data_IF_698321774271
#
_entry.id   IF_698321774271
#
_cell.length_a   1.000
_cell.length_b   1.000
_cell.length_c   1.000
_cell.angle_alpha   90.00
_cell.angle_beta   90.00
_cell.angle_gamma   90.00
#
_symmetry.space_group_name_H-M   'P 1'
#
loop_
_entity.id
_entity.type
_entity.pdbx_description
1 polymer ?
#
# COMPACT_ATOMS: atom_id res chain seq x y z
N UNK A 1 -26.24 -69.68 -10.64
CA UNK A 1 -26.87 -68.23 -11.78
C UNK A 1 -26.48 -67.54 -10.32
N UNK A 2 -25.12 -66.62 -10.66
CA UNK A 2 -25.21 -65.44 -9.21
C UNK A 2 -25.59 -63.81 -10.13
N UNK A 3 -26.25 -63.11 -9.24
CA UNK A 3 -26.61 -61.84 -9.72
C UNK A 3 -25.73 -61.14 -8.98
N UNK A 4 -24.47 -60.15 -10.03
CA UNK A 4 -23.81 -58.97 -9.44
C UNK A 4 -24.94 -58.22 -9.52
N UNK A 5 -24.77 -57.29 -8.43
CA UNK A 5 -25.66 -56.52 -7.84
C UNK A 5 -24.24 -54.96 -8.30
N UNK A 6 -24.63 -54.06 -8.69
CA UNK A 6 -23.95 -53.08 -9.12
C UNK A 6 -24.77 -52.16 -8.49
N UNK A 7 -23.73 -51.58 -7.50
CA UNK A 7 -24.45 -50.00 -6.71
C UNK A 7 -23.44 -49.02 -7.39
N UNK A 8 -24.36 -48.25 -7.92
CA UNK A 8 -23.91 -46.57 -8.32
C UNK A 8 -23.88 -45.90 -7.43
N UNK A 9 -22.63 -45.22 -6.86
CA UNK A 9 -22.59 -44.87 -5.84
C UNK A 9 -22.50 -43.24 -6.73
N UNK A 10 -23.40 -42.47 -6.79
CA UNK A 10 -23.68 -40.94 -7.41
C UNK A 10 -23.30 -40.47 -6.13
N UNK A 11 -21.49 -39.81 -6.14
CA UNK A 11 -20.88 -37.86 -5.47
C UNK A 11 -21.49 -37.29 -5.82
N UNK A 12 -22.68 -36.52 -4.66
CA UNK A 12 -22.94 -35.16 -5.17
C UNK A 12 -22.03 -34.16 -4.79
N UNK A 13 -21.29 -33.26 -6.01
CA UNK A 13 -20.16 -32.98 -6.22
C UNK A 13 -20.56 -31.21 -5.38
N UNK A 14 -20.52 -31.11 -4.31
CA UNK A 14 -20.76 -29.25 -3.81
C UNK A 14 -19.94 -28.68 -4.30
N UNK A 15 -20.10 -27.77 -5.19
CA UNK A 15 -19.59 -26.66 -5.53
C UNK A 15 -19.31 -25.60 -4.24
N UNK A 16 -18.74 -25.52 -3.78
CA UNK A 16 -19.07 -24.12 -3.05
C UNK A 16 -18.51 -22.63 -3.68
N UNK A 17 -19.43 -22.32 -4.24
CA UNK A 17 -19.20 -20.98 -4.99
C UNK A 17 -18.76 -19.84 -3.72
N UNK A 18 -17.84 -19.31 -3.22
CA UNK A 18 -16.66 -18.51 -2.06
C UNK A 18 -17.43 -16.63 -2.95
N UNK A 19 -18.91 -16.75 -2.75
CA UNK A 19 -18.95 -15.65 -3.06
C UNK A 19 -18.22 -14.07 -1.99
N UNK A 20 -17.46 -13.44 -2.83
CA UNK A 20 -16.47 -12.49 -2.11
C UNK A 20 -17.62 -11.77 -1.31
N UNK A 21 -17.61 -11.78 0.26
CA UNK A 21 -18.16 -10.57 1.05
C UNK A 21 -17.94 -9.41 0.71
N UNK A 22 -18.78 -8.13 0.37
CA UNK A 22 -18.19 -6.89 0.82
C UNK A 22 -17.29 -6.68 1.78
N UNK A 23 -15.84 -6.36 1.70
CA UNK A 23 -14.92 -6.65 2.77
C UNK A 23 -15.46 -5.11 3.37
N UNK A 24 -15.63 -5.37 5.03
CA UNK A 24 -15.77 -4.32 5.59
C UNK A 24 -14.58 -3.19 5.87
N UNK A 25 -15.26 -1.81 5.63
CA UNK A 25 -13.81 -0.30 5.51
C UNK A 25 -12.99 -0.96 7.15
N UNK A 26 -11.53 -1.31 6.97
CA UNK A 26 -10.76 -1.30 7.65
C UNK A 26 -11.07 -0.14 8.98
N UNK A 27 -11.01 0.12 10.21
CA UNK A 27 -10.75 1.04 11.56
C UNK A 27 -8.97 0.23 11.70
N UNK A 28 -8.83 1.74 13.06
CA UNK A 28 -7.50 1.51 13.34
C UNK A 28 -7.90 0.70 14.23
N UNK A 29 -6.87 -0.13 15.05
CA UNK A 29 -6.95 -1.98 15.33
C UNK A 29 -7.61 -2.92 14.82
N UNK A 30 -8.14 -2.84 13.81
CA UNK A 30 -8.18 -3.99 12.84
C UNK A 30 -6.95 -5.00 12.64
N UNK A 31 -6.85 -5.94 12.56
CA UNK A 31 -6.32 -6.68 11.58
C UNK A 31 -6.15 -6.47 10.09
N UNK A 32 -4.27 -6.20 9.88
CA UNK A 32 -4.68 -5.89 8.42
C UNK A 32 -5.03 -7.36 7.93
N UNK A 33 -5.39 -6.77 6.31
CA UNK A 33 -6.25 -8.20 5.41
C UNK A 33 -4.93 -8.64 4.59
N UNK A 34 -5.54 -9.66 4.22
CA UNK A 34 -4.61 -10.53 3.32
C UNK A 34 -4.41 -10.10 2.52
N UNK A 35 -3.12 -9.79 2.26
CA UNK A 35 -2.22 -8.76 1.12
C UNK A 35 -1.27 -8.94 0.71
N UNK A 36 -1.68 -9.42 -0.96
CA UNK A 36 -0.37 -10.53 -1.65
C UNK A 36 -0.36 -9.96 -2.85
N UNK A 37 0.28 -9.06 -3.74
CA UNK A 37 0.72 -8.51 -4.92
C UNK A 37 2.17 -8.43 -5.49
N UNK A 38 2.35 -8.38 -6.85
CA UNK A 38 3.48 -8.37 -7.61
C UNK A 38 3.69 -7.35 -7.64
N UNK A 39 4.91 -6.82 -7.78
CA UNK A 39 5.91 -5.76 -7.92
C UNK A 39 6.37 -5.66 -9.91
N UNK A 40 6.75 -4.61 -10.16
CA UNK A 40 6.98 -4.71 -11.54
C UNK A 40 8.05 -5.38 -12.07
N UNK A 41 9.20 -6.23 -11.13
CA UNK A 41 9.99 -7.09 -11.25
C UNK A 41 9.24 -9.08 -10.82
N UNK A 42 8.39 -8.29 -10.59
CA UNK A 42 7.44 -10.01 -10.39
C UNK A 42 7.83 -10.66 -9.45
N UNK A 43 8.57 -10.07 -8.17
CA UNK A 43 8.43 -10.18 -6.75
C UNK A 43 7.30 -9.63 -6.16
N UNK A 44 7.08 -10.92 -5.21
CA UNK A 44 5.76 -10.41 -4.43
C UNK A 44 5.94 -10.01 -2.89
N UNK A 45 5.04 -9.22 -3.54
CA UNK A 45 4.86 -8.19 -2.09
C UNK A 45 4.33 -8.94 -1.04
N UNK A 46 4.06 -9.56 0.14
CA UNK A 46 3.38 -10.09 0.98
C UNK A 46 3.39 -9.13 2.26
N UNK A 47 1.85 -8.53 2.65
CA UNK A 47 1.91 -7.43 3.89
C UNK A 47 2.52 -8.28 5.23
N UNK A 48 2.07 -9.63 5.46
CA UNK A 48 1.70 -10.51 6.66
C UNK A 48 3.05 -11.00 6.42
N UNK A 49 4.05 -10.84 5.57
CA UNK A 49 5.39 -11.21 5.88
C UNK A 49 6.39 -9.93 6.36
N UNK A 50 5.56 -8.93 5.63
CA UNK A 50 6.61 -7.60 6.11
C UNK A 50 6.49 -6.95 7.33
N UNK A 51 5.26 -7.15 7.81
CA UNK A 51 4.36 -6.88 9.25
C UNK A 51 5.26 -7.52 10.05
N UNK A 52 5.56 -8.99 9.48
CA UNK A 52 6.20 -9.56 10.91
C UNK A 52 7.76 -9.18 11.17
N UNK A 53 8.50 -8.48 10.07
CA UNK A 53 9.66 -7.87 10.13
C UNK A 53 9.70 -6.37 11.07
N UNK A 54 8.57 -5.41 10.54
CA UNK A 54 8.18 -4.15 11.16
C UNK A 54 7.14 -3.58 10.57
N UNK A 55 7.05 -2.10 10.87
CA UNK A 55 5.82 -1.66 10.07
C UNK A 55 5.90 -1.52 8.83
N UNK A 56 4.58 -1.24 8.43
CA UNK A 56 4.21 -0.97 6.90
C UNK A 56 3.22 -0.02 6.68
N UNK A 57 3.23 0.69 5.99
CA UNK A 57 2.90 2.01 5.22
C UNK A 57 2.04 1.26 3.93
N UNK A 58 1.30 1.26 3.65
CA UNK A 58 0.62 0.71 2.63
C UNK A 58 -0.23 1.73 1.73
N UNK A 59 0.23 2.25 0.57
CA UNK A 59 -0.51 3.45 -0.30
C UNK A 59 -0.91 3.08 -1.25
N UNK A 60 -2.60 3.08 -1.41
CA UNK A 60 -3.34 3.34 -2.51
C UNK A 60 -3.31 4.36 -3.43
N UNK A 61 -3.40 4.63 -4.69
CA UNK A 61 -2.65 5.85 -5.01
C UNK A 61 -2.92 5.69 -6.69
N UNK A 62 -2.22 6.48 -7.22
CA UNK A 62 -2.62 6.88 -8.78
C UNK A 62 -1.54 7.96 -8.84
N UNK A 63 -0.99 7.95 -10.17
CA UNK A 63 -0.04 9.20 -11.17
C UNK A 63 -1.22 10.77 -11.29
N UNK A 64 -2.06 10.58 -10.77
CA UNK A 64 -3.03 11.96 -10.67
C UNK A 64 -2.20 13.25 -10.27
N UNK A 65 -2.69 14.39 -10.75
CA UNK A 65 -1.92 15.29 -10.22
C UNK A 65 -1.69 15.87 -8.17
N UNK A 66 -3.37 15.73 -7.72
CA UNK A 66 -3.28 15.52 -6.53
C UNK A 66 -2.44 15.16 -5.73
N UNK A 67 -2.21 13.33 -6.48
CA UNK A 67 -0.86 12.17 -5.33
C UNK A 67 0.10 12.74 -6.06
N UNK A 68 0.58 13.03 -7.29
CA UNK A 68 2.00 13.67 -7.46
C UNK A 68 2.41 14.89 -6.71
N UNK A 69 1.21 15.67 -5.94
CA UNK A 69 2.25 17.22 -5.25
C UNK A 69 2.62 16.42 -3.90
N UNK A 70 1.82 15.52 -3.48
CA UNK A 70 2.12 14.53 -2.06
C UNK A 70 3.19 13.45 -2.47
N UNK A 71 3.44 12.95 -3.85
CA UNK A 71 4.73 11.79 -3.60
C UNK A 71 5.83 12.21 -2.94
N UNK A 72 6.83 13.50 -3.62
CA UNK A 72 7.67 13.91 -2.39
C UNK A 72 7.94 13.95 -1.00
N UNK A 73 6.60 14.00 -0.29
CA UNK A 73 6.26 13.99 0.96
C UNK A 73 6.62 12.14 1.66
N UNK A 74 5.71 11.17 0.59
CA UNK A 74 6.08 10.24 0.91
C UNK A 74 7.52 9.75 0.89
N UNK A 75 7.93 9.53 -0.80
CA UNK A 75 9.50 9.61 -0.48
C UNK A 75 10.79 10.01 0.45
N UNK A 76 10.33 11.28 1.01
CA UNK A 76 11.05 11.55 2.37
C UNK A 76 10.39 11.11 3.12
N UNK A 77 9.04 10.67 3.88
CA UNK A 77 8.87 10.09 4.56
C UNK A 77 9.57 8.05 4.63
N UNK A 78 9.92 7.59 3.92
CA UNK A 78 10.59 6.43 3.41
C UNK A 78 11.86 6.26 3.53
N UNK A 79 12.32 7.74 3.25
CA UNK A 79 14.13 7.99 3.06
C UNK A 79 14.07 8.27 4.88
N UNK A 80 13.63 8.73 5.57
CA UNK A 80 13.89 9.28 6.92
C UNK A 80 13.92 7.74 7.70
N UNK A 81 12.62 7.04 7.29
CA UNK A 81 12.50 5.77 8.06
C UNK A 81 12.68 4.23 7.53
N UNK A 82 12.96 4.03 6.50
CA UNK A 82 13.39 2.82 6.06
C UNK A 82 14.63 2.35 6.53
N UNK A 83 15.90 2.87 7.40
CA UNK A 83 16.74 2.26 7.83
C UNK A 83 15.78 2.03 9.32
N UNK A 84 15.02 2.13 9.80
CA UNK A 84 14.62 2.40 10.79
C UNK A 84 13.61 1.24 10.89
N UNK A 85 13.66 0.40 9.93
CA UNK A 85 12.71 -0.85 9.47
C UNK A 85 11.42 -0.81 8.71
N UNK A 86 10.91 0.69 8.63
CA UNK A 86 9.77 0.81 7.94
C UNK A 86 9.44 0.81 6.77
N UNK A 87 8.96 -0.06 6.31
CA UNK A 87 8.50 -0.04 4.71
C UNK A 87 7.60 0.60 4.14
N UNK A 88 7.67 0.91 3.16
CA UNK A 88 6.50 1.45 2.23
C UNK A 88 6.48 0.82 0.69
N UNK A 89 4.73 0.69 0.90
CA UNK A 89 4.55 0.39 -0.31
C UNK A 89 3.55 0.82 -0.69
N UNK A 90 3.51 1.08 -2.32
CA UNK A 90 3.34 2.27 -3.31
C UNK A 90 2.29 1.17 -3.64
N UNK A 91 0.82 1.11 -4.15
CA UNK A 91 0.15 0.65 -5.41
C UNK A 91 -0.63 1.52 -6.00
N UNK A 92 -0.34 1.70 -7.31
CA UNK A 92 -0.55 1.93 -8.35
C UNK A 92 -2.22 1.89 -8.83
N UNK A 93 -2.63 2.73 -9.39
CA UNK A 93 -4.20 2.10 -9.93
C UNK A 93 -3.85 2.27 -12.05
N UNK A 94 -2.63 2.71 -12.22
CA UNK A 94 -2.35 3.03 -13.60
C UNK A 94 -1.79 1.75 -14.53
N UNK A 95 -2.58 0.97 -15.57
CA UNK A 95 -1.75 1.02 -16.26
C UNK A 95 -0.08 0.56 -16.45
N UNK A 96 0.45 -0.38 -16.65
CA UNK A 96 1.96 -0.65 -16.66
C UNK A 96 2.54 0.35 -17.73
N UNK A 97 1.84 0.37 -18.85
CA UNK A 97 2.76 1.05 -19.79
C UNK A 97 2.39 2.80 -19.68
N UNK A 98 1.86 3.03 -19.08
CA UNK A 98 2.11 4.49 -18.49
C UNK A 98 2.53 4.60 -17.41
N UNK A 99 2.56 3.81 -16.52
CA UNK A 99 3.31 3.67 -15.11
C UNK A 99 4.84 3.82 -15.56
N UNK A 100 5.61 2.99 -16.19
CA UNK A 100 6.89 3.22 -16.17
C UNK A 100 8.09 4.40 -16.87
N UNK A 101 7.00 4.95 -18.02
CA UNK A 101 7.41 6.71 -17.79
C UNK A 101 7.42 7.53 -16.87
N UNK A 102 6.17 6.92 -16.07
CA UNK A 102 5.99 7.88 -14.59
C UNK A 102 7.21 8.13 -13.29
N UNK A 103 7.01 6.47 -12.81
CA UNK A 103 8.32 5.82 -12.05
C UNK A 103 9.84 6.36 -12.52
N UNK A 104 9.79 6.32 -14.02
CA UNK A 104 11.31 6.92 -14.03
C UNK A 104 11.24 8.23 -13.54
N UNK A 105 10.80 9.13 -14.42
CA UNK A 105 10.70 10.23 -14.25
C UNK A 105 10.51 10.90 -12.69
N UNK A 106 9.43 10.70 -11.68
CA UNK A 106 9.62 10.68 -10.78
C UNK A 106 10.49 9.71 -9.93
N UNK A 107 11.67 9.40 -10.29
CA UNK A 107 12.54 8.48 -9.20
C UNK A 107 11.85 7.53 -8.28
N UNK A 108 11.08 7.04 -8.61
CA UNK A 108 10.86 5.94 -7.46
C UNK A 108 11.47 5.32 -6.02
N UNK A 109 11.54 5.73 -4.90
CA UNK A 109 12.69 5.44 -4.07
C UNK A 109 11.88 4.37 -3.23
N UNK A 110 11.02 4.14 -3.31
CA UNK A 110 10.09 2.90 -2.03
C UNK A 110 9.33 1.98 -3.25
N UNK A 111 9.10 0.84 -2.35
CA UNK A 111 8.77 -0.21 -3.27
C UNK A 111 7.47 0.08 -3.58
N UNK A 112 6.75 -0.20 -5.22
CA UNK A 112 5.82 0.14 -5.55
C UNK A 112 5.32 -1.27 -7.00
N UNK A 113 3.67 -1.34 -6.86
CA UNK A 113 3.17 -2.66 -7.66
C UNK A 113 1.89 -1.60 -8.07
N UNK A 114 1.48 -2.28 -9.16
CA UNK A 114 0.39 -1.59 -10.45
C UNK A 114 -0.93 -3.05 -9.81
N UNK A 115 -1.58 -2.28 -9.92
CA UNK A 115 -3.19 -2.66 -9.94
C UNK A 115 -4.30 -2.06 -10.86
N UNK A 116 -4.62 -2.13 -11.63
CA UNK A 116 -5.93 -1.45 -12.50
C UNK A 116 -6.84 -1.83 -12.72
N UNK A 117 -6.95 -2.82 -12.08
CA UNK A 117 -8.34 -3.46 -11.73
C UNK A 117 -8.91 -2.86 -9.83
N UNK A 118 -7.92 -2.18 -9.27
CA UNK A 118 -7.93 -1.80 -7.81
C UNK A 118 -8.55 -2.81 -7.14
N UNK A 119 -7.94 -4.26 -7.12
CA UNK A 119 -8.21 -5.12 -6.04
C UNK A 119 -8.10 -4.54 -4.79
N UNK A 120 -6.84 -4.24 -4.77
CA UNK A 120 -5.98 -3.60 -3.30
C UNK A 120 -7.16 -2.54 -2.42
N UNK A 121 -8.10 -1.83 -3.56
CA UNK A 121 -9.06 -0.93 -2.65
C UNK A 121 -9.79 -1.99 -2.11
N UNK A 122 -10.47 -2.70 -3.03
CA UNK A 122 -11.71 -4.33 -2.25
C UNK A 122 -10.90 -4.42 -1.23
N UNK A 123 -10.00 -4.86 -1.53
CA UNK A 123 -9.12 -6.18 0.12
C UNK A 123 -8.71 -4.86 1.25
N UNK A 124 -8.56 -3.77 0.91
CA UNK A 124 -8.66 -2.84 2.09
C UNK A 124 -9.91 -1.89 2.36
N UNK A 125 -11.27 -2.49 1.62
CA UNK A 125 -12.19 -1.89 2.17
C UNK A 125 -12.21 -0.11 2.01
N UNK A 126 -11.91 -0.05 0.74
CA UNK A 126 -11.59 1.46 0.70
C UNK A 126 -12.11 1.95 -0.64
N UNK A 127 -12.76 2.78 -1.26
CA UNK A 127 -13.17 3.52 -2.59
C UNK A 127 -12.32 4.69 -3.06
N UNK A 128 -12.28 5.42 -1.29
CA UNK A 128 -10.88 6.51 -1.78
C UNK A 128 -9.44 6.67 -2.63
N UNK A 129 -9.19 7.74 -3.37
CA UNK A 129 -7.73 6.98 -3.56
C UNK A 129 -7.37 8.42 -3.28
N UNK A 130 -6.53 9.02 -3.15
CA UNK A 130 -5.49 7.72 -2.02
C UNK A 130 -6.02 7.99 -0.69
N UNK A 131 -5.52 6.25 -0.72
CA UNK A 131 -5.94 5.52 1.08
C UNK A 131 -4.51 5.31 1.42
N UNK A 132 -4.34 5.33 2.63
CA UNK A 132 -2.54 5.47 3.35
C UNK A 132 -3.59 4.43 4.71
N UNK A 133 -2.86 3.29 4.46
CA UNK A 133 -2.54 2.24 6.07
C UNK A 133 -1.53 2.10 6.60
N UNK A 134 -1.16 2.67 8.17
CA UNK A 134 0.19 2.31 8.21
C UNK A 134 -0.47 0.81 9.22
N UNK A 135 0.22 -0.08 9.24
CA UNK A 135 0.24 -1.32 9.63
C UNK A 135 1.37 -1.46 10.73
N UNK A 136 1.48 -1.83 11.74
CA UNK A 136 2.81 -1.96 12.89
C UNK A 136 3.11 -2.89 13.08
N UNK A 137 4.16 -3.64 13.37
CA UNK A 137 4.83 -5.16 13.50
C UNK A 137 3.79 -5.87 14.29
N UNK A 138 3.49 -6.87 13.87
CA UNK A 138 2.48 -8.19 14.07
C UNK A 138 1.11 -7.88 13.76
N UNK A 139 0.91 -6.80 12.02
CA UNK A 139 0.13 -6.58 11.77
C UNK A 139 -1.61 -5.98 12.38
N UNK A 140 -1.63 -4.86 13.24
CA UNK A 140 -2.76 -4.46 13.39
C UNK A 140 -2.77 -3.20 12.55
N UNK A 141 -3.13 -2.24 12.34
CA UNK A 141 -4.37 -0.91 11.75
C UNK A 141 -3.90 -0.20 12.54
N UNK A 142 -2.59 0.81 12.50
CA UNK A 142 -2.13 2.11 13.66
C UNK A 142 -2.76 2.76 13.17
N UNK A 143 -2.52 3.11 11.51
CA UNK A 143 -3.42 4.34 11.04
C UNK A 143 -4.21 4.74 10.09
N UNK A 144 -4.89 5.16 9.42
CA UNK A 144 -5.61 5.44 8.33
C UNK A 144 -6.00 6.65 7.76
N UNK A 145 -5.95 7.04 6.40
CA UNK A 145 -5.91 8.57 6.21
C UNK A 145 -6.51 8.25 4.71
N UNK A 146 -7.04 9.03 4.41
CA UNK A 146 -7.59 8.79 3.05
C UNK A 146 -8.07 10.51 2.53
N UNK A 147 -8.20 10.86 1.37
CA UNK A 147 -7.77 11.70 0.63
C UNK A 147 -6.25 12.52 0.16
N UNK A 148 -6.08 13.23 -0.46
CA UNK A 148 -4.66 13.60 -0.84
C UNK A 148 -4.62 15.50 -0.02
N UNK A 149 -3.46 15.64 0.27
CA UNK A 149 -3.16 17.05 0.68
C UNK A 149 -1.93 17.40 0.67
N UNK A 150 -1.46 18.36 -0.72
CA UNK A 150 -0.17 18.85 -1.55
C UNK A 150 0.61 18.88 -0.34
N UNK A 151 -0.05 19.76 0.68
CA UNK A 151 1.09 20.44 1.55
C UNK A 151 2.00 19.75 2.37
N UNK A 152 1.33 18.45 2.54
CA UNK A 152 1.93 17.26 2.80
C UNK A 152 1.83 16.61 3.82
N UNK A 153 1.03 17.43 4.55
CA UNK A 153 0.32 16.96 6.05
C UNK A 153 0.40 15.58 6.62
N UNK A 154 -0.69 14.68 5.42
CA UNK A 154 -1.11 13.16 5.63
C UNK A 154 0.34 12.74 5.96
N UNK A 155 1.72 12.81 5.15
CA UNK A 155 2.89 12.15 4.82
C UNK A 155 3.21 12.58 6.22
N UNK A 156 3.21 13.49 6.78
CA UNK A 156 3.84 14.15 8.33
C UNK A 156 3.27 13.29 9.18
N UNK A 157 1.87 13.83 9.14
CA UNK A 157 1.25 12.96 10.35
C UNK A 157 1.24 11.42 10.27
N UNK A 158 1.73 10.64 9.37
CA UNK A 158 2.19 9.66 9.42
C UNK A 158 3.16 9.30 9.34
N UNK A 159 3.92 9.96 9.34
CA UNK A 159 6.01 10.19 9.60
C UNK A 159 5.89 10.32 11.15
N UNK A 160 5.14 11.02 11.82
CA UNK A 160 5.16 11.05 13.39
C UNK A 160 4.97 9.62 14.05
N UNK A 161 3.60 8.98 13.39
CA UNK A 161 3.07 7.93 14.05
C UNK A 161 4.19 6.70 13.79
N UNK A 162 4.14 6.66 12.54
CA UNK A 162 6.16 5.66 12.32
C UNK A 162 6.78 5.57 13.06
N UNK A 163 7.32 6.99 13.67
CA UNK A 163 8.49 7.22 14.39
C UNK A 163 8.35 6.43 15.96
N UNK A 164 7.12 7.04 16.11
CA UNK A 164 6.94 6.11 17.41
C UNK A 164 6.80 4.51 17.38
N UNK A 165 6.35 4.34 16.57
CA UNK A 165 6.39 2.51 16.26
C UNK A 165 7.69 1.89 16.35
N UNK A 166 8.74 2.76 16.19
CA UNK A 166 10.32 2.24 15.76
C UNK A 166 10.71 2.87 16.65
N UNK A 167 9.89 3.55 17.85
CA UNK A 167 10.72 4.39 18.58
C UNK A 167 12.02 5.19 18.06
N UNK A 168 11.94 5.86 16.88
CA UNK A 168 12.94 6.72 16.35
C UNK A 168 12.62 7.73 16.67
N UNK A 169 13.76 8.81 16.31
CA UNK A 169 13.21 10.80 16.26
C UNK A 169 12.47 10.95 14.75
N UNK A 170 11.65 12.08 15.36
CA UNK A 170 10.79 12.48 14.29
C UNK A 170 11.62 13.32 13.60
N UNK A 171 11.52 13.39 11.95
CA UNK A 171 11.99 14.19 11.11
C UNK A 171 11.48 14.81 10.40
N UNK A 172 11.78 16.26 10.73
CA UNK A 172 10.71 16.94 9.80
C UNK A 172 10.93 16.80 8.29
N UNK A 173 9.56 15.97 7.66
CA UNK A 173 9.82 15.78 6.21
C UNK A 173 9.35 16.56 5.46
N UNK A 174 8.32 17.76 5.89
CA UNK A 174 8.67 18.97 5.15
C UNK A 174 9.88 19.57 4.70
N UNK A 175 10.58 20.26 5.79
CA UNK A 175 12.37 20.39 5.79
C UNK A 175 12.96 19.58 4.91
N UNK A 176 12.68 17.96 4.76
CA UNK A 176 13.56 17.54 3.63
C UNK A 176 13.32 17.54 2.64
N UNK A 177 11.83 17.76 2.22
CA UNK A 177 10.97 18.11 1.07
C UNK A 177 11.60 19.61 0.08
N UNK A 178 11.59 20.47 1.17
CA UNK A 178 11.95 21.69 0.78
C UNK A 178 13.60 21.96 0.48
N UNK A 179 14.80 21.16 1.18
CA UNK A 179 16.12 21.43 0.56
C UNK A 179 15.99 20.71 -0.19
N UNK A 180 15.59 19.76 -0.80
CA UNK A 180 15.54 18.79 -2.24
C UNK A 180 14.53 19.78 -3.21
N UNK A 181 13.79 20.79 -3.08
CA UNK A 181 13.06 21.67 -4.37
C UNK A 181 14.63 22.38 -4.42
N UNK A 182 15.12 22.06 -5.85
CA UNK A 182 16.19 23.54 -6.49
C UNK A 182 15.68 24.58 -6.39
N UNK A 183 16.77 26.12 -5.67
CA UNK A 183 15.99 27.06 -5.65
C UNK A 183 15.78 27.70 -7.13
N UNK A 184 14.90 28.13 -7.33
CA UNK A 184 14.07 28.42 -8.51
C UNK A 184 15.21 30.09 -8.23
N UNK A 185 16.43 30.11 -9.09
CA UNK A 185 16.86 30.80 -9.71
C UNK A 185 16.32 31.50 -10.51
N UNK A 186 15.62 32.89 -10.45
CA UNK A 186 15.29 34.12 -11.15
C UNK A 186 15.95 33.80 -12.73
N UNK A 187 15.14 33.94 -13.67
CA UNK A 187 15.98 34.17 -14.45
C UNK A 187 16.09 35.66 -14.99
N UNK A 188 17.32 35.98 -14.86
CA UNK A 188 17.62 37.01 -15.61
C UNK A 188 17.20 37.65 -17.18
#
# INVERSE_FOLDING_TARGET
MKKIIVSLALTLSVAFTATAEPTKALKVGDDAPEFKIKDTNGKEINLAKLAKKGPVLVRLTCGCLGCDRELPYFQALHEAYKKEGIRLVAVFAEPDEKFAKYAKTKKLKMQYALDPKKNSWQIFGTKTMPSNFLIEKGGKVAAISKGCDPSGLIARNLGDKAAKLVKANKVDIKAQVDKNKKPVTPKK
#
